data_IF_625447022637
#
_entry.id   IF_625447022637
#
_cell.length_a   1.000
_cell.length_b   1.000
_cell.length_c   1.000
_cell.angle_alpha   90.00
_cell.angle_beta   90.00
_cell.angle_gamma   90.00
#
_symmetry.space_group_name_H-M   'P 1'
#
loop_
_entity.id
_entity.type
_entity.pdbx_description
1 polymer ?
#
# COMPACT_ATOMS: atom_id res chain seq x y z
N UNK A 1 -5.46 15.59 30.76
CA UNK A 1 -6.27 15.43 29.35
C UNK A 1 -5.26 14.21 28.48
N UNK A 2 -5.90 13.29 28.23
CA UNK A 2 -5.00 12.33 27.40
C UNK A 2 -4.82 12.42 26.25
N UNK A 3 -3.45 12.15 25.55
CA UNK A 3 -3.28 12.95 24.15
C UNK A 3 -3.80 12.27 23.39
N UNK A 4 -3.78 12.94 22.29
CA UNK A 4 -4.68 12.77 21.36
C UNK A 4 -3.66 12.78 19.71
N UNK A 5 -3.99 12.26 18.86
CA UNK A 5 -3.06 11.80 18.01
C UNK A 5 -3.89 12.04 16.97
N UNK A 6 -3.31 13.07 15.60
CA UNK A 6 -3.89 13.80 14.61
C UNK A 6 -3.49 13.85 13.80
N UNK A 7 -3.61 13.39 12.50
CA UNK A 7 -3.09 13.71 11.41
C UNK A 7 -3.50 14.25 10.70
N UNK A 8 -3.46 15.65 9.89
CA UNK A 8 -4.02 16.01 8.88
C UNK A 8 -3.20 15.89 7.15
N UNK A 9 -4.16 14.77 6.52
CA UNK A 9 -4.06 14.28 5.56
C UNK A 9 -4.39 15.21 4.18
N UNK A 10 -3.21 15.77 3.30
CA UNK A 10 -3.14 16.41 2.52
C UNK A 10 -2.43 15.55 1.21
N UNK A 11 -2.36 14.46 1.13
CA UNK A 11 -2.05 13.68 -0.08
C UNK A 11 -2.83 13.27 -1.35
N UNK A 12 -2.43 12.73 -2.41
CA UNK A 12 -2.97 12.64 -3.61
C UNK A 12 -4.13 11.09 -3.06
N UNK A 13 -4.03 10.35 -2.96
CA UNK A 13 -4.91 9.37 -2.57
C UNK A 13 -6.22 9.49 -1.71
N UNK A 14 -7.42 8.88 -2.34
CA UNK A 14 -8.38 8.86 -2.79
C UNK A 14 -8.93 8.29 -1.60
N UNK A 15 -8.91 9.27 0.08
CA UNK A 15 -9.47 8.96 0.86
C UNK A 15 -10.77 10.06 1.54
N UNK A 16 -11.43 8.66 2.45
CA UNK A 16 -12.82 9.61 2.96
C UNK A 16 -12.22 10.66 3.99
N UNK A 17 -13.57 11.45 4.72
CA UNK A 17 -13.46 12.22 4.98
C UNK A 17 -12.67 12.62 6.57
N UNK A 18 -12.37 10.68 7.31
CA UNK A 18 -12.01 10.82 8.37
C UNK A 18 -11.46 9.26 8.26
N UNK A 19 -10.24 9.07 8.91
CA UNK A 19 -10.02 7.38 8.76
C UNK A 19 -9.44 7.50 10.41
N UNK A 20 -9.59 5.89 11.52
CA UNK A 20 -8.59 5.73 12.17
C UNK A 20 -7.74 4.89 11.69
N UNK A 21 -6.29 5.27 12.11
CA UNK A 21 -5.51 3.98 12.19
C UNK A 21 -5.28 3.49 13.26
N UNK A 22 -4.74 2.16 13.63
CA UNK A 22 -4.34 1.53 14.68
C UNK A 22 -3.06 1.00 14.86
N UNK A 23 -2.15 0.99 15.51
CA UNK A 23 -0.71 0.50 15.49
C UNK A 23 -0.95 -1.10 15.70
N UNK A 24 -1.95 -1.62 15.97
CA UNK A 24 -2.22 -2.97 15.82
C UNK A 24 -2.38 -3.40 14.45
N UNK A 25 -2.67 -3.07 14.07
CA UNK A 25 -3.44 -2.82 11.97
C UNK A 25 -2.05 -3.10 11.81
N UNK A 26 -0.81 -2.53 11.88
CA UNK A 26 0.55 -3.34 11.11
C UNK A 26 1.28 -4.20 12.10
N UNK A 27 0.69 -5.06 13.08
CA UNK A 27 1.20 -6.27 13.57
C UNK A 27 1.19 -7.29 12.50
N UNK A 28 2.11 -8.52 12.15
CA UNK A 28 2.25 -9.36 11.41
C UNK A 28 1.42 -10.49 12.30
N UNK A 29 1.10 -10.32 13.56
CA UNK A 29 0.51 -11.09 13.98
C UNK A 29 -0.25 -10.75 14.82
N UNK A 30 -1.20 -10.76 14.92
CA UNK A 30 -2.64 -10.02 16.35
C UNK A 30 -2.93 -11.59 17.11
N UNK A 31 -2.64 -11.08 18.40
CA UNK A 31 -2.73 -12.53 19.04
C UNK A 31 -3.10 -11.97 20.63
N UNK A 32 -4.90 -12.02 20.30
CA UNK A 32 -5.45 -10.98 21.51
C UNK A 32 -5.28 -9.96 21.90
N UNK A 33 -5.42 -8.89 23.10
CA UNK A 33 -5.55 -7.44 22.77
C UNK A 33 -3.76 -7.12 22.92
N UNK A 34 -3.03 -5.83 22.20
CA UNK A 34 -1.76 -5.87 22.10
C UNK A 34 -1.75 -4.81 23.66
N UNK A 35 -0.48 -5.40 23.91
CA UNK A 35 -0.10 -4.66 25.23
C UNK A 35 0.38 -2.92 24.91
N UNK A 36 0.33 -2.58 23.49
CA UNK A 36 0.41 -1.02 23.39
C UNK A 36 -0.16 -0.99 22.17
N UNK A 37 -1.35 0.25 22.50
CA UNK A 37 -2.01 0.29 21.22
C UNK A 37 -2.35 1.81 21.16
N UNK A 38 -1.77 2.37 20.38
CA UNK A 38 -1.70 4.06 19.71
C UNK A 38 -2.56 3.92 18.30
N UNK A 39 -3.70 4.60 18.82
CA UNK A 39 -4.82 5.28 17.77
C UNK A 39 -4.85 6.85 17.23
N UNK A 40 -4.78 6.69 16.03
CA UNK A 40 -4.38 8.15 15.09
C UNK A 40 -6.06 8.73 14.14
N UNK A 41 -6.13 9.32 14.72
CA UNK A 41 -7.45 10.03 13.69
C UNK A 41 -6.53 10.51 12.35
N UNK A 42 -6.93 10.45 11.20
CA UNK A 42 -6.24 10.76 10.16
C UNK A 42 -7.75 11.42 9.37
N UNK A 43 -7.46 12.97 9.37
CA UNK A 43 -8.58 14.05 9.21
C UNK A 43 -8.05 13.99 7.24
N UNK A 44 -8.83 14.44 6.54
CA UNK A 44 -8.68 14.73 4.93
C UNK A 44 -8.93 16.14 4.46
N UNK A 45 -7.88 16.88 4.91
CA UNK A 45 -7.56 18.43 4.88
C UNK A 45 -8.16 19.08 2.98
N UNK A 46 -7.70 17.95 1.40
CA UNK A 46 -8.11 18.27 0.80
C UNK A 46 -9.30 19.31 0.75
N UNK A 47 -8.90 20.16 -0.16
CA UNK A 47 -9.77 21.17 -0.87
C UNK A 47 -11.28 19.78 -1.04
N UNK A 48 -12.78 20.83 -0.58
CA UNK A 48 -13.70 19.83 -0.87
C UNK A 48 -14.14 19.11 0.32
N UNK A 49 -13.49 18.79 1.15
CA UNK A 49 -13.35 17.70 2.36
C UNK A 49 -13.53 18.16 3.55
N UNK A 50 -14.39 17.71 4.84
CA UNK A 50 -14.45 18.43 6.19
C UNK A 50 -14.66 19.94 6.54
N UNK A 51 -16.29 20.16 5.63
CA UNK A 51 -16.40 21.72 5.11
C UNK A 51 -16.50 22.30 6.50
N UNK A 52 -16.89 21.63 7.41
CA UNK A 52 -17.55 22.37 8.75
C UNK A 52 -15.81 22.97 9.82
N UNK A 53 -14.87 21.84 9.39
CA UNK A 53 -13.39 22.21 9.98
C UNK A 53 -13.10 23.32 9.13
N UNK A 54 -13.09 23.73 8.28
CA UNK A 54 -12.51 24.49 7.06
C UNK A 54 -12.97 25.62 7.67
N UNK A 55 -14.38 25.99 7.82
CA UNK A 55 -15.13 26.89 7.84
C UNK A 55 -14.91 27.80 9.42
N UNK A 56 -14.39 26.67 10.07
CA UNK A 56 -13.99 26.85 11.79
C UNK A 56 -12.81 27.27 11.90
N UNK A 57 -11.91 26.79 10.55
CA UNK A 57 -10.42 26.77 10.57
C UNK A 57 -10.14 28.06 9.44
N UNK A 58 -10.14 29.30 9.28
CA UNK A 58 -9.68 30.04 8.18
C UNK A 58 -8.36 29.59 7.74
N UNK A 59 -7.02 29.54 8.52
CA UNK A 59 -5.74 28.95 8.13
C UNK A 59 -5.63 27.92 7.23
N UNK A 60 -5.93 26.92 7.70
CA UNK A 60 -6.25 25.21 7.47
C UNK A 60 -7.02 25.25 6.10
N UNK A 61 -8.66 26.23 5.54
CA UNK A 61 -9.49 26.24 4.46
C UNK A 61 -8.32 27.08 2.79
N UNK A 62 -7.11 28.03 3.75
CA UNK A 62 -6.61 28.68 2.57
C UNK A 62 -5.25 27.62 2.33
N UNK A 63 -4.52 27.11 3.10
CA UNK A 63 -3.86 26.25 2.90
C UNK A 63 -4.38 24.98 2.17
N UNK A 64 -5.19 24.45 2.35
CA UNK A 64 -5.86 23.37 1.51
C UNK A 64 -5.89 24.30 -0.10
N UNK A 65 -6.43 25.13 -0.21
CA UNK A 65 -6.40 25.93 -1.28
C UNK A 65 -5.20 26.50 -1.84
N UNK A 66 -4.31 26.82 -1.34
CA UNK A 66 -2.65 26.84 -1.70
C UNK A 66 -2.48 25.65 -2.39
N UNK A 67 -2.59 24.70 -1.78
CA UNK A 67 -1.92 23.05 -2.20
C UNK A 67 -2.53 22.48 -3.34
N UNK A 68 -3.95 22.99 -3.43
CA UNK A 68 -5.27 22.45 -4.64
C UNK A 68 -4.06 23.20 -6.14
N UNK A 69 -3.75 24.62 -5.67
CA UNK A 69 -3.39 25.31 -6.54
C UNK A 69 -1.91 25.48 -7.07
N UNK A 70 -0.85 24.84 -6.26
CA UNK A 70 0.16 24.07 -6.81
C UNK A 70 -0.26 22.75 -7.65
N UNK A 71 -0.95 21.62 -7.11
CA UNK A 71 -1.03 20.38 -7.64
C UNK A 71 -2.15 20.91 -9.17
N UNK A 72 -2.74 21.97 -9.67
CA UNK A 72 -3.47 22.28 -10.91
C UNK A 72 -2.40 22.97 -11.72
N UNK A 73 -1.54 23.79 -11.14
CA UNK A 73 0.03 24.25 -11.96
C UNK A 73 0.68 22.93 -12.40
N UNK A 74 1.09 21.99 -11.20
CA UNK A 74 2.20 20.97 -11.55
C UNK A 74 1.82 20.02 -12.51
N UNK A 75 0.27 19.85 -13.02
CA UNK A 75 -0.27 19.66 -14.35
C UNK A 75 0.33 19.69 -15.71
N UNK A 76 0.87 20.85 -16.02
CA UNK A 76 1.39 22.38 -17.28
C UNK A 76 2.84 22.53 -17.00
N UNK A 77 3.13 23.21 -15.30
CA UNK A 77 4.25 23.42 -15.61
C UNK A 77 5.21 22.55 -14.80
N UNK A 78 6.69 23.18 -14.67
CA UNK A 78 7.67 22.40 -13.43
C UNK A 78 6.86 22.96 -12.00
N UNK A 79 7.54 21.90 -11.19
CA UNK A 79 7.47 22.19 -10.07
C UNK A 79 7.62 23.75 -9.72
N UNK A 80 9.00 23.85 -9.53
CA UNK A 80 9.06 25.40 -9.59
C UNK A 80 8.41 26.44 -9.91
N UNK A 81 8.09 26.82 -10.99
CA UNK A 81 6.52 27.28 -11.68
C UNK A 81 5.11 27.45 -11.38
N UNK A 82 5.13 26.15 -10.77
CA UNK A 82 3.55 25.50 -10.34
C UNK A 82 3.74 26.24 -8.91
N UNK A 83 4.88 26.16 -8.34
CA UNK A 83 4.93 26.76 -6.87
C UNK A 83 5.00 28.10 -6.76
N UNK A 84 5.98 28.58 -7.67
CA UNK A 84 5.89 30.36 -7.91
C UNK A 84 4.82 30.93 -8.57
N UNK A 85 4.30 30.49 -8.60
CA UNK A 85 2.57 30.62 -9.61
C UNK A 85 1.78 30.74 -8.87
N UNK A 86 1.49 29.82 -8.02
CA UNK A 86 0.21 29.71 -7.12
C UNK A 86 0.52 30.37 -5.71
N UNK A 87 2.03 30.62 -5.06
CA UNK A 87 2.17 31.64 -4.42
C UNK A 87 2.13 33.01 -4.81
N UNK A 88 2.07 33.64 -6.19
CA UNK A 88 1.74 34.90 -6.53
C UNK A 88 0.58 35.23 -6.52
N UNK A 89 -0.36 33.89 -7.22
CA UNK A 89 -1.77 34.05 -6.70
C UNK A 89 -2.85 34.18 -5.98
N UNK A 90 -2.22 33.27 -4.76
CA UNK A 90 -2.72 33.19 -3.47
C UNK A 90 -2.57 35.00 -3.00
N UNK A 91 -1.62 35.38 -3.05
CA UNK A 91 -1.00 36.49 -2.23
C UNK A 91 -2.30 37.62 -3.28
N UNK A 92 -2.20 37.57 -4.62
CA UNK A 92 -3.44 38.28 -5.34
C UNK A 92 -4.86 38.39 -4.61
N UNK A 93 -5.24 36.79 -4.22
CA UNK A 93 -6.65 36.73 -4.10
C UNK A 93 -6.77 36.87 -2.55
N UNK A 94 -5.86 36.86 -1.31
CA UNK A 94 -6.06 37.22 -0.38
C UNK A 94 -5.45 36.13 0.30
N UNK A 95 -5.28 34.89 0.12
CA UNK A 95 -5.03 33.46 0.39
C UNK A 95 -3.97 33.43 1.32
N UNK A 96 -3.58 33.19 2.47
CA UNK A 96 -2.76 32.90 3.31
C UNK A 96 -1.66 34.38 3.06
N UNK A 97 -2.03 35.76 2.37
CA UNK A 97 -1.25 36.49 1.86
C UNK A 97 0.17 37.28 2.74
N UNK A 98 -0.89 37.46 3.84
CA UNK A 98 0.21 38.32 5.21
C UNK A 98 1.66 37.24 5.27
N UNK A 99 1.27 35.74 5.42
CA UNK A 99 2.51 34.91 5.61
C UNK A 99 3.23 34.60 4.40
N UNK A 100 2.62 34.36 3.00
CA UNK A 100 3.45 34.22 2.08
C UNK A 100 3.97 35.30 1.35
N UNK A 101 3.85 36.63 2.26
CA UNK A 101 4.45 38.10 2.10
C UNK A 101 5.47 37.74 3.05
N UNK A 102 5.51 37.67 3.73
CA UNK A 102 6.53 37.67 4.70
C UNK A 102 7.60 36.65 4.97
N UNK A 103 7.10 35.29 4.27
CA UNK A 103 8.19 34.23 3.85
C UNK A 103 8.17 33.21 2.67
N UNK A 104 7.91 34.06 1.67
CA UNK A 104 7.85 33.78 0.49
C UNK A 104 8.87 32.81 -0.21
N UNK A 105 10.16 33.10 -0.07
CA UNK A 105 11.20 32.31 -0.52
C UNK A 105 11.07 31.02 0.43
N UNK A 106 11.16 30.98 1.85
CA UNK A 106 10.99 29.51 2.60
C UNK A 106 9.90 28.83 2.13
N UNK A 107 8.77 29.70 1.77
CA UNK A 107 7.83 28.44 1.48
C UNK A 107 7.81 27.78 0.02
N UNK A 108 8.71 28.61 -0.66
CA UNK A 108 8.90 27.95 -2.45
C UNK A 108 9.59 27.02 -2.06
N UNK A 109 11.01 26.99 -1.11
CA UNK A 109 12.17 26.83 -0.77
C UNK A 109 11.44 24.98 0.01
N UNK A 110 10.31 25.21 0.75
CA UNK A 110 10.16 24.03 1.65
C UNK A 110 9.13 23.57 0.54
N UNK A 111 8.28 23.88 0.09
CA UNK A 111 7.14 23.20 -0.78
C UNK A 111 7.25 22.30 -1.86
N UNK A 112 8.96 23.27 -2.63
CA UNK A 112 9.55 22.15 -4.03
C UNK A 112 10.40 20.83 -3.13
N UNK A 113 10.48 21.23 -1.90
CA UNK A 113 11.40 19.75 -1.11
C UNK A 113 10.59 18.97 -0.52
N UNK A 114 9.09 19.28 -0.11
CA UNK A 114 7.94 18.11 0.31
C UNK A 114 7.55 17.45 -1.09
N UNK A 115 7.49 18.21 -2.10
CA UNK A 115 7.35 17.74 -3.60
C UNK A 115 7.76 16.44 -3.96
N UNK A 116 9.06 17.28 -3.92
CA UNK A 116 9.98 16.06 -4.62
C UNK A 116 10.39 14.80 -4.05
N UNK A 117 10.38 15.10 -2.26
CA UNK A 117 10.10 13.81 -1.52
C UNK A 117 8.70 12.92 -1.96
N UNK A 118 7.90 13.28 -2.04
CA UNK A 118 6.38 12.85 -2.25
C UNK A 118 6.51 12.16 -3.21
N UNK A 119 7.17 12.15 -4.39
CA UNK A 119 7.52 11.63 -5.72
C UNK A 119 8.35 10.47 -5.64
N UNK A 120 9.66 10.87 -4.78
CA UNK A 120 10.33 9.62 -4.13
C UNK A 120 10.15 8.37 -3.95
N UNK A 121 9.30 8.70 -2.70
CA UNK A 121 8.49 7.73 -2.63
C UNK A 121 7.47 6.96 -2.79
N UNK A 122 6.53 7.58 -3.78
CA UNK A 122 5.91 7.27 -5.08
C UNK A 122 6.68 6.24 -5.54
N UNK A 123 7.56 6.69 -5.98
CA UNK A 123 8.33 5.59 -7.63
C UNK A 123 8.97 4.40 -6.07
N UNK A 124 9.49 4.76 -5.05
CA UNK A 124 9.77 3.71 -4.10
C UNK A 124 8.81 2.59 -3.92
N UNK A 125 7.51 3.00 -3.71
CA UNK A 125 6.55 2.29 -3.14
C UNK A 125 5.97 1.50 -4.52
N UNK A 126 5.94 1.98 -5.74
CA UNK A 126 5.91 1.10 -7.08
C UNK A 126 6.63 0.27 -7.45
N UNK A 127 7.85 0.39 -7.08
CA UNK A 127 9.17 -0.49 -6.97
C UNK A 127 8.88 -1.79 -6.42
N UNK A 128 8.90 -0.96 -5.25
CA UNK A 128 8.74 -2.50 -3.94
C UNK A 128 7.26 -3.32 -4.59
N UNK A 129 6.31 -2.78 -4.70
CA UNK A 129 5.21 -3.80 -5.49
C UNK A 129 4.91 -4.28 -6.18
N UNK A 130 5.99 -3.40 -7.14
CA UNK A 130 6.32 -4.92 -8.36
C UNK A 130 7.04 -6.01 -8.28
N UNK A 131 8.54 -5.37 -6.99
CA UNK A 131 9.15 -6.52 -6.72
C UNK A 131 8.39 -7.39 -5.92
N UNK A 132 7.81 -7.02 -5.32
CA UNK A 132 6.92 -8.36 -4.27
C UNK A 132 6.05 -8.97 -5.09
N UNK A 133 5.24 -8.34 -6.05
CA UNK A 133 4.41 -9.01 -7.16
C UNK A 133 5.62 -10.02 -7.90
N UNK A 134 6.26 -9.99 -8.06
CA UNK A 134 7.27 -10.31 -8.84
C UNK A 134 7.90 -11.66 -8.32
N UNK A 135 8.06 -11.34 -6.70
CA UNK A 135 8.51 -12.48 -5.99
C UNK A 135 7.24 -13.59 -5.76
N UNK A 136 6.41 -12.88 -5.40
CA UNK A 136 4.82 -14.04 -5.44
C UNK A 136 4.48 -15.15 -6.29
N UNK A 137 4.63 -14.19 -7.72
CA UNK A 137 4.84 -15.37 -8.86
C UNK A 137 5.64 -15.72 -9.17
N UNK A 138 7.33 -15.85 -8.44
CA UNK A 138 8.28 -16.63 -8.71
C UNK A 138 7.82 -17.97 -7.43
N UNK A 139 7.44 -17.78 -6.22
CA UNK A 139 6.86 -18.42 -5.32
C UNK A 139 5.97 -19.45 -5.80
N UNK A 140 4.97 -18.77 -6.40
CA UNK A 140 3.67 -19.74 -6.87
C UNK A 140 3.94 -20.53 -7.68
N UNK A 141 5.35 -19.95 -8.65
CA UNK A 141 5.59 -20.82 -10.03
C UNK A 141 6.34 -22.16 -9.47
N UNK A 142 7.02 -22.03 -8.74
CA UNK A 142 8.20 -22.96 -7.72
C UNK A 142 6.80 -23.92 -7.04
N UNK A 143 6.28 -23.46 -6.02
CA UNK A 143 5.20 -24.94 -5.75
C UNK A 143 4.66 -25.13 -7.06
N UNK A 144 4.19 -24.73 -7.95
CA UNK A 144 3.38 -25.34 -8.70
C UNK A 144 4.14 -26.51 -9.32
N UNK A 145 5.13 -26.18 -9.76
CA UNK A 145 6.34 -27.11 -10.11
C UNK A 145 6.56 -28.14 -9.14
N UNK A 146 6.47 -28.21 -8.12
CA UNK A 146 6.96 -29.00 -6.69
C UNK A 146 5.62 -30.12 -6.54
N UNK A 147 4.58 -29.40 -6.53
CA UNK A 147 3.23 -29.80 -6.58
C UNK A 147 3.05 -30.97 -8.03
N UNK A 148 3.13 -30.54 -8.80
CA UNK A 148 3.85 -31.66 -10.28
C UNK A 148 4.89 -32.36 -10.02
N UNK A 149 5.55 -32.46 -9.69
CA UNK A 149 6.71 -33.53 -9.54
C UNK A 149 6.30 -34.45 -8.04
N UNK A 150 5.47 -33.93 -7.27
CA UNK A 150 4.77 -34.76 -6.05
C UNK A 150 3.79 -35.78 -6.93
N UNK A 151 2.91 -34.76 -7.40
CA UNK A 151 2.18 -35.43 -8.51
C UNK A 151 2.74 -36.94 -9.19
N UNK A 152 3.16 -36.53 -9.81
CA UNK A 152 3.88 -38.15 -10.93
C UNK A 152 4.63 -39.02 -10.27
N UNK A 153 5.68 -38.60 -8.97
CA UNK A 153 5.99 -39.88 -7.69
C UNK A 153 5.24 -40.34 -7.39
N UNK A 154 3.75 -40.01 -7.00
CA UNK A 154 2.60 -40.56 -6.70
C UNK A 154 1.77 -41.45 -7.88
N UNK A 155 1.77 -41.01 -8.95
CA UNK A 155 0.93 -41.87 -10.50
C UNK A 155 2.14 -42.81 -10.85
N UNK A 156 3.47 -42.76 -10.20
CA UNK A 156 4.52 -43.92 -10.80
C UNK A 156 4.53 -44.71 -9.24
N UNK A 157 4.41 -44.67 -7.97
CA UNK A 157 4.30 -45.28 -6.63
C UNK A 157 2.69 -46.51 -7.22
N UNK A 158 2.05 -45.57 -7.22
CA UNK A 158 0.91 -46.05 -7.64
C UNK A 158 0.38 -47.16 -9.06
N UNK A 159 1.59 -46.77 -10.19
CA UNK A 159 1.76 -48.18 -11.16
C UNK A 159 2.60 -49.22 -10.73
N UNK A 160 3.16 -49.00 -9.65
CA UNK A 160 4.02 -49.93 -8.87
C UNK A 160 3.67 -50.83 -8.12
N UNK A 161 3.14 -50.05 -7.13
CA UNK A 161 1.77 -51.16 -6.68
C UNK A 161 1.14 -51.68 -7.32
N UNK A 162 0.20 -51.53 -8.47
CA UNK A 162 -0.98 -52.29 -8.98
C UNK A 162 0.16 -53.17 -9.60
N UNK A 163 1.73 -53.35 -10.04
CA UNK A 163 2.02 -54.11 -10.94
C UNK A 163 2.47 -55.04 -10.05
N UNK A 164 3.10 -54.85 -8.55
CA UNK A 164 3.11 -55.82 -7.61
C UNK A 164 2.32 -56.62 -7.01
N UNK A 165 0.88 -55.92 -7.06
CA UNK A 165 -0.78 -56.87 -6.87
C UNK A 165 -0.75 -57.84 -7.57
N UNK A 166 -0.69 -57.37 -9.34
CA UNK A 166 -0.75 -58.57 -10.29
C UNK A 166 0.15 -59.47 -10.17
N UNK A 167 1.72 -59.42 -9.98
CA UNK A 167 2.59 -60.33 -10.01
C UNK A 167 2.34 -61.10 -8.85
N UNK A 168 1.82 -60.96 -7.87
CA UNK A 168 1.19 -61.24 -6.66
C UNK A 168 0.43 -62.53 -6.75
N UNK A 169 -0.77 -61.86 -7.41
CA UNK A 169 -1.65 -63.05 -7.66
C UNK A 169 -1.32 -63.67 -8.68
N UNK A 170 -0.32 -63.39 -9.77
CA UNK A 170 -0.15 -64.73 -11.06
C UNK A 170 0.70 -65.74 -10.06
N UNK A 171 1.36 -65.31 -9.16
CA UNK A 171 2.84 -66.16 -8.28
C UNK A 171 1.47 -67.11 -6.85
N UNK A 172 0.32 -66.65 -6.56
CA UNK A 172 -0.93 -67.18 -5.87
C UNK A 172 -1.15 -68.34 -6.59
N UNK A 173 -1.77 -67.60 -8.08
CA UNK A 173 -2.49 -68.90 -9.02
C UNK A 173 -2.05 -70.15 -9.15
N UNK A 174 0.03 -69.89 -10.02
CA UNK A 174 0.87 -71.01 -10.12
C UNK A 174 0.77 -71.67 -8.70
N UNK A 175 1.04 -71.05 -7.61
CA UNK A 175 1.27 -72.14 -6.09
C UNK A 175 0.37 -73.29 -6.13
N UNK A 176 -1.07 -72.20 -6.35
CA UNK A 176 -2.11 -73.18 -5.70
C UNK A 176 -2.31 -74.16 -6.95
N UNK A 177 -1.62 -73.95 -7.89
CA UNK A 177 -1.81 -75.37 -9.24
C UNK A 177 -0.44 -76.59 -8.71
N UNK A 178 0.48 -75.98 -8.58
CA UNK A 178 1.09 -76.53 -7.85
C UNK A 178 1.05 -77.81 -6.28
N UNK A 179 -0.15 -77.43 -5.85
CA UNK A 179 -0.28 -77.97 -4.49
C UNK A 179 -2.14 -78.56 -4.69
N UNK A 180 -2.63 -78.67 -5.92
CA UNK A 180 -3.63 -79.34 -6.45
C UNK A 180 -2.74 -80.99 -7.41
N UNK A 181 -2.00 -81.00 -7.20
CA UNK A 181 -1.40 -82.35 -7.70
C UNK A 181 -0.67 -83.25 -6.96
#
# INVERSE_FOLDING_TARGET
PAPQFIVFYNGNRKIGERMEHRLSDAYETARGEPALELKVLVININEGHNQKLMESCRILKEYAQYVSKVRTYKKTLSLNEAVEKAVEECIREGILREFLLANKAEVVAMSIFEYDREWEEEILRKEEFEAGREAERKNTEKQRLNAEKEHRRAESEKIRADNAEKELLLLKEKLALMQGK
#
